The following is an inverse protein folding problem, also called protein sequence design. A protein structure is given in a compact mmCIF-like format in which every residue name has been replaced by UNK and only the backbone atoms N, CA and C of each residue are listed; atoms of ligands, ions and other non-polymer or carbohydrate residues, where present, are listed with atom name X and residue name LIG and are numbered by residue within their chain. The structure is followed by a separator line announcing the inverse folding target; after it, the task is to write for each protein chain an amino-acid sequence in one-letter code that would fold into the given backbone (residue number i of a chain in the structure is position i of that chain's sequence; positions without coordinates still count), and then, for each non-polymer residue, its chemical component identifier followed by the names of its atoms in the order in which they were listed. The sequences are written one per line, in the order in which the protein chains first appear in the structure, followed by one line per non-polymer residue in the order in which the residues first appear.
data_IF_030718818758
#
_entry.id   IF_030718818758
#
_cell.length_a   1.000
_cell.length_b   1.000
_cell.length_c   1.000
_cell.angle_alpha   90.00
_cell.angle_beta   90.00
_cell.angle_gamma   90.00
#
_symmetry.space_group_name_H-M   'P 1'
#
loop_
_entity.id
_entity.type
_entity.pdbx_description
1 polymer ?
#
# COMPACT_ATOMS: atom_id res chain seq x y z
N UNK A 1 6.69 12.28 -15.78
CA UNK A 1 6.27 11.18 -15.12
C UNK A 1 6.15 11.31 -13.51
N UNK A 2 4.80 10.53 -13.24
CA UNK A 2 4.83 10.93 -11.63
C UNK A 2 5.33 9.51 -10.85
N UNK A 3 6.26 9.68 -10.99
CA UNK A 3 7.05 8.49 -9.93
C UNK A 3 6.01 7.73 -8.80
N UNK A 4 5.34 6.52 -8.80
CA UNK A 4 4.28 5.95 -7.79
C UNK A 4 5.19 5.25 -7.10
N UNK A 5 4.93 4.86 -5.96
CA UNK A 5 5.41 3.87 -5.44
C UNK A 5 4.20 2.78 -4.75
N UNK A 6 4.82 1.48 -4.68
CA UNK A 6 3.99 0.42 -4.22
C UNK A 6 4.56 -0.31 -3.10
N UNK A 7 3.81 0.02 -1.87
CA UNK A 7 4.10 -0.51 -0.74
C UNK A 7 3.75 -1.78 -0.47
N UNK A 8 4.56 -2.84 0.02
CA UNK A 8 3.68 -3.84 0.85
C UNK A 8 4.13 -3.92 2.52
N UNK A 9 2.67 -4.14 2.94
CA UNK A 9 2.67 -4.10 4.58
C UNK A 9 2.29 -5.20 4.98
N UNK A 10 2.86 -5.55 5.82
CA UNK A 10 1.82 -6.85 7.35
C UNK A 10 0.39 -5.83 7.65
N UNK A 11 -0.58 -6.59 7.46
CA UNK A 11 -1.57 -6.25 8.06
C UNK A 11 -1.70 -6.12 9.60
N UNK A 12 -1.70 -4.94 10.26
CA UNK A 12 -2.05 -4.61 11.59
C UNK A 12 -3.69 -4.37 11.68
N UNK A 13 -4.16 -4.58 12.82
CA UNK A 13 -5.90 -3.99 12.63
C UNK A 13 -5.94 -2.19 12.46
N UNK A 14 -5.29 -1.67 13.67
CA UNK A 14 -4.98 -0.28 13.39
C UNK A 14 -4.89 0.30 12.08
N UNK A 15 -3.57 -0.17 11.34
CA UNK A 15 -3.32 0.23 10.11
C UNK A 15 -4.16 -0.17 9.06
N UNK A 16 -5.07 -1.51 9.01
CA UNK A 16 -5.80 -1.38 8.28
C UNK A 16 -6.74 -0.95 8.22
N UNK A 17 -7.28 -0.35 9.47
CA UNK A 17 -8.49 0.35 9.40
C UNK A 17 -8.25 1.90 8.86
N UNK A 18 -7.18 2.27 9.23
CA UNK A 18 -7.08 3.44 8.99
C UNK A 18 -6.50 3.49 7.28
N UNK A 19 -5.83 2.81 6.62
CA UNK A 19 -5.33 2.45 4.86
C UNK A 19 -7.10 2.77 4.18
N UNK A 20 -7.84 1.83 5.04
CA UNK A 20 -9.26 1.43 4.10
C UNK A 20 -10.11 2.91 4.10
N UNK A 21 -10.37 3.47 5.95
CA UNK A 21 -10.87 4.82 5.36
C UNK A 21 -10.07 5.82 5.16
N UNK A 22 -9.19 5.96 4.51
CA UNK A 22 -8.06 6.52 3.87
C UNK A 22 -8.52 6.83 2.20
N UNK A 23 -8.94 5.46 1.95
CA UNK A 23 -9.19 4.61 0.00
C UNK A 23 -9.89 5.07 -0.19
N UNK A 24 -11.46 5.37 1.13
CA UNK A 24 -12.46 5.62 1.12
C UNK A 24 -12.62 6.62 0.15
N UNK A 25 -11.66 7.80 0.45
CA UNK A 25 -12.15 9.52 0.36
C UNK A 25 -11.55 9.50 -0.96
N UNK A 26 -11.28 8.49 -1.33
CA UNK A 26 -10.23 8.96 -3.16
C UNK A 26 -11.38 7.93 -4.75
N UNK A 27 -11.15 8.65 -5.80
CA UNK A 27 -12.13 8.09 -6.92
C UNK A 27 -11.78 6.84 -7.17
N UNK A 28 -10.20 6.52 -7.10
CA UNK A 28 -9.61 5.10 -7.23
C UNK A 28 -9.34 4.50 -5.64
N UNK A 29 -9.90 2.95 -6.10
CA UNK A 29 -9.18 2.57 -4.60
C UNK A 29 -7.54 1.57 -4.75
N UNK A 30 -6.73 2.63 -3.48
CA UNK A 30 -5.26 2.31 -3.74
C UNK A 30 -5.00 0.94 -3.00
N UNK A 31 -5.79 -0.28 -2.21
CA UNK A 31 -5.32 -0.93 -1.89
C UNK A 31 -5.82 -2.16 -2.49
N UNK A 32 -4.92 -3.15 -2.00
CA UNK A 32 -5.18 -4.18 -2.08
C UNK A 32 -5.36 -5.19 -0.91
N UNK A 33 -6.07 -6.08 -1.03
CA UNK A 33 -6.12 -7.18 0.71
C UNK A 33 -5.70 -8.62 -0.24
N UNK A 34 -4.49 -8.78 0.35
CA UNK A 34 -3.96 -10.43 0.12
C UNK A 34 -4.52 -11.22 1.02
N UNK A 35 -5.72 -11.87 1.39
CA UNK A 35 -5.83 -12.66 2.54
C UNK A 35 -5.09 -13.73 2.81
N UNK A 36 -4.76 -13.97 4.00
CA UNK A 36 -4.41 -15.31 5.03
C UNK A 36 -4.33 -16.54 3.99
N UNK A 37 -3.26 -17.52 3.65
CA UNK A 37 -3.69 -18.59 2.55
C UNK A 37 -2.62 -19.78 3.51
N UNK A 38 -2.64 -20.97 3.41
CA UNK A 38 -1.92 -22.13 3.80
C UNK A 38 -0.36 -21.57 3.40
N UNK A 39 -0.22 -21.09 2.27
CA UNK A 39 1.17 -20.82 1.99
C UNK A 39 1.80 -19.10 2.20
N UNK A 40 0.52 -18.96 2.39
CA UNK A 40 1.08 -17.25 2.44
C UNK A 40 0.57 -16.62 3.48
N UNK A 41 1.40 -15.62 4.01
CA UNK A 41 0.73 -14.61 4.99
C UNK A 41 0.25 -13.62 4.65
N UNK A 42 -0.53 -13.25 5.26
CA UNK A 42 -1.80 -11.81 4.89
C UNK A 42 -0.75 -10.66 4.70
N UNK A 43 -0.97 -9.91 3.68
CA UNK A 43 -0.25 -8.46 3.28
C UNK A 43 -1.78 -7.60 2.92
N UNK A 44 -0.75 -6.69 2.68
CA UNK A 44 -1.95 -5.41 2.28
C UNK A 44 -1.07 -4.70 1.18
N UNK A 45 -1.17 -4.45 0.25
CA UNK A 45 -0.44 -3.43 -1.41
C UNK A 45 -1.37 -2.35 -1.10
N UNK A 46 -0.35 -1.21 -1.10
CA UNK A 46 -0.76 -0.09 -1.03
C UNK A 46 -0.23 0.70 -2.15
N UNK A 47 -1.03 1.56 -3.25
CA UNK A 47 -0.26 2.63 -4.29
C UNK A 47 -0.17 3.75 -3.56
N UNK A 48 0.51 4.55 -3.29
CA UNK A 48 1.37 6.04 -3.38
C UNK A 48 1.83 6.68 -4.32
N UNK A 49 1.67 7.75 -4.00
CA UNK A 49 2.48 9.21 -4.23
C UNK A 49 3.49 9.68 -3.91
N UNK A 50 3.65 9.28 -2.70
CA UNK A 50 5.22 8.88 -1.64
C UNK A 50 5.06 8.32 -0.94
N UNK A 51 6.49 7.99 -0.28
CA UNK A 51 6.65 7.60 0.91
C UNK A 51 7.71 8.12 1.95
N UNK A 52 7.33 8.71 2.92
CA UNK A 52 7.98 9.96 3.44
C UNK A 52 8.58 9.65 4.84
N UNK A 53 9.61 9.56 5.35
CA UNK A 53 9.70 9.26 6.38
C UNK A 53 9.31 10.69 7.64
N UNK A 54 8.80 10.69 8.83
CA UNK A 54 8.16 11.59 9.42
C UNK A 54 9.31 11.74 10.85
N UNK A 55 9.10 13.11 11.17
CA UNK A 55 9.93 13.52 12.70
C UNK A 55 9.93 12.28 13.81
N UNK A 56 8.76 11.75 13.62
CA UNK A 56 8.55 10.84 15.30
C UNK A 56 9.00 9.34 14.96
N UNK A 57 9.64 9.17 13.89
CA UNK A 57 9.79 7.77 13.22
C UNK A 57 8.86 7.03 12.92
N UNK A 58 7.93 7.49 12.60
CA UNK A 58 6.73 6.87 11.52
C UNK A 58 7.10 6.95 9.74
N UNK A 59 6.41 5.81 9.09
CA UNK A 59 6.21 6.44 7.59
C UNK A 59 5.06 6.98 7.49
N UNK A 60 5.17 7.84 6.65
CA UNK A 60 3.72 8.63 5.79
C UNK A 60 3.97 8.17 4.23
N UNK A 61 2.39 7.48 4.29
CA UNK A 61 2.13 6.98 2.91
C UNK A 61 1.51 8.39 2.45
N UNK A 62 1.84 8.64 1.33
CA UNK A 62 0.93 9.71 0.88
C UNK A 62 0.47 8.83 -0.43
N UNK A 63 -1.41 8.86 -0.13
CA UNK A 63 -2.18 8.26 -0.98
C UNK A 63 -2.29 9.03 -2.45
N UNK A 64 -2.60 10.31 -1.75
CA UNK A 64 -2.83 11.63 -2.94
C UNK A 64 -2.19 12.93 -2.30
N UNK A 65 -1.72 13.61 -3.22
CA UNK A 65 -0.75 14.48 -2.81
C UNK A 65 -1.86 15.63 -3.46
N UNK A 66 -2.91 15.91 -2.95
CA UNK A 66 -4.01 17.01 -3.63
C UNK A 66 -3.69 17.91 -2.18
N UNK A 67 -4.69 19.11 -2.26
CA UNK A 67 -4.07 20.06 -1.13
C UNK A 67 -5.80 20.02 -0.34
N UNK A 68 -6.11 19.48 0.66
CA UNK A 68 -5.08 18.67 1.65
C UNK A 68 -4.97 17.23 1.56
N UNK A 69 -3.75 16.84 1.60
CA UNK A 69 -3.47 15.24 1.34
C UNK A 69 -4.05 14.56 1.55
N UNK A 70 -4.47 13.26 1.03
CA UNK A 70 -4.53 11.66 1.19
C UNK A 70 -3.25 10.88 2.02
N UNK A 71 -3.12 11.29 3.53
CA UNK A 71 -2.31 10.35 3.82
C UNK A 71 -2.43 9.44 5.02
N UNK A 72 -1.58 8.45 5.18
CA UNK A 72 -1.37 7.29 6.35
C UNK A 72 -0.68 7.05 7.00
N UNK A 73 0.40 7.24 8.52
CA UNK A 73 1.31 6.99 8.84
C UNK A 73 1.46 5.26 9.61
N UNK A 74 2.27 4.71 9.34
CA UNK A 74 2.37 3.51 9.22
C UNK A 74 3.71 3.09 9.84
N UNK A 75 3.92 1.93 11.34
CA UNK A 75 5.35 2.31 11.87
C UNK A 75 6.18 1.38 10.78
N UNK A 76 7.58 1.90 10.90
CA UNK A 76 8.42 0.75 9.59
C UNK A 76 8.57 -0.79 9.68
N UNK A 77 8.56 -0.71 10.69
CA UNK A 77 8.71 -2.94 10.81
C UNK A 77 7.23 -3.61 10.10
N UNK A 78 6.04 -2.54 9.74
CA UNK A 78 5.11 -3.26 9.26
C UNK A 78 5.28 -2.98 7.39
N UNK A 79 6.42 -2.59 7.27
CA UNK A 79 6.78 -2.60 5.83
C UNK A 79 7.35 -3.51 5.34
N UNK A 80 7.35 -4.34 4.38
CA UNK A 80 7.73 -5.27 3.62
C UNK A 80 8.50 -5.16 2.52
N UNK A 81 8.04 -4.66 1.80
CA UNK A 81 9.00 -3.86 0.88
C UNK A 81 8.46 -2.48 0.29
N UNK A 82 8.77 -1.40 -0.39
CA UNK A 82 8.82 -0.47 -1.18
C UNK A 82 9.25 -0.51 -2.59
N UNK A 83 8.57 -0.45 -3.38
CA UNK A 83 8.88 -0.61 -4.79
C UNK A 83 8.26 0.67 -5.67
N UNK A 84 9.41 1.11 -6.25
CA UNK A 84 9.25 2.52 -7.28
C UNK A 84 8.61 1.54 -8.51
N UNK A 85 7.41 2.22 -8.58
CA UNK A 85 6.83 1.93 -10.46
C UNK A 85 6.38 2.72 -11.33
N UNK A 86 5.81 2.43 -12.40
CA UNK A 86 5.86 3.76 -13.37
C UNK A 86 4.47 3.87 -13.05
N UNK A 87 4.06 5.09 -13.68
CA UNK A 87 2.46 5.77 -13.43
C UNK A 87 1.76 4.49 -14.34
N UNK A 88 0.41 4.15 -13.28
CA UNK A 88 -0.37 3.43 -14.04
C UNK A 88 -0.49 1.82 -13.47
N UNK A 89 0.82 1.72 -12.66
CA UNK A 89 1.20 0.26 -12.15
C UNK A 89 -0.68 0.40 -11.42
N UNK A 90 -1.08 -1.06 -11.67
CA UNK A 90 -2.56 -1.25 -10.60
C UNK A 90 -1.53 -2.24 -9.57
N UNK A 91 -2.84 -1.80 -8.63
CA UNK A 91 -2.91 -2.87 -6.94
C UNK A 91 -3.22 -3.85 -7.43
N UNK A 92 -2.42 -5.10 -6.93
CA UNK A 92 -3.05 -6.55 -7.06
C UNK A 92 -1.86 -6.95 -8.08
N UNK A 93 -0.98 -6.47 -8.84
CA UNK A 93 0.04 -7.09 -9.61
C UNK A 93 0.91 -8.08 -9.04
N UNK A 94 1.28 -8.30 -8.07
CA UNK A 94 1.70 -9.08 -7.38
C UNK A 94 0.39 -10.48 -8.01
N UNK A 95 1.61 -11.31 -8.78
CA UNK A 95 1.02 -12.46 -9.19
C UNK A 95 0.15 -13.22 -8.11
N UNK A 96 -1.02 -14.08 -8.55
CA UNK A 96 -1.31 -14.68 -7.99
C UNK A 96 -0.06 -15.87 -8.41
N UNK A 97 0.49 -16.52 -7.82
CA UNK A 97 0.84 -17.60 -8.46
C UNK A 97 0.60 -18.57 -9.18
N UNK A 98 -0.79 -19.05 -9.10
CA UNK A 98 -1.51 -19.99 -9.82
C UNK A 98 -1.85 -19.27 -11.23
N UNK A 99 -0.49 -19.16 -11.66
CA UNK A 99 -0.14 -19.10 -13.07
C UNK A 99 1.05 -19.90 -13.38
N UNK A 100 0.93 -21.04 -12.64
CA UNK A 100 1.84 -22.14 -12.78
C UNK A 100 1.07 -23.41 -12.39
N UNK A 101 0.12 -23.87 -13.36
CA UNK A 101 -0.40 -25.53 -13.43
C UNK A 101 -1.33 -24.85 -14.21
N UNK A 102 -1.34 -25.18 -15.87
CA UNK A 102 -2.73 -25.11 -16.63
C UNK A 102 -1.80 -25.38 -17.79
#
# INVERSE_FOLDING_TARGET
MRLESLVILHPEIVSKRLLLAAAQLLPENPLTHHPRTLERQELLQVKCTKVEATAYGLVRLVLRDDDPPVSVAVRPELIVAVLDVGEGMPVGFLPDSDSGLG
#
